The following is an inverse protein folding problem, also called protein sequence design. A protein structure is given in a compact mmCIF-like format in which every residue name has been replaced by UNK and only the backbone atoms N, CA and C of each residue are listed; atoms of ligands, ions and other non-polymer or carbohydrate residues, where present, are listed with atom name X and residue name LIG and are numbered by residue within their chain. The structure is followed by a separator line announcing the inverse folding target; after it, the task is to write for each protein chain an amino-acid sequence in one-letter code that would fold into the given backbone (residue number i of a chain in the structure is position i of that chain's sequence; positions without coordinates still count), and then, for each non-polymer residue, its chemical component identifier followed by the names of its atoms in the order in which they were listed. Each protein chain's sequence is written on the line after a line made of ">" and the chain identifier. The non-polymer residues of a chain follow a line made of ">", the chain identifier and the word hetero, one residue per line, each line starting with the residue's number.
data_IF_121555469816
#
_entry.id   IF_121555469816
#
_cell.length_a   1.000
_cell.length_b   1.000
_cell.length_c   1.000
_cell.angle_alpha   90.00
_cell.angle_beta   90.00
_cell.angle_gamma   90.00
#
_symmetry.space_group_name_H-M   'P 1'
#
loop_
_entity.id
_entity.type
_entity.pdbx_description
1 polymer ?
#
# COMPACT_ATOMS: atom_id res chain seq x y z
N UNK A 1 26.10 25.74 19.91
CA UNK A 1 25.25 24.11 21.08
C UNK A 1 24.68 23.30 20.17
N UNK A 2 24.83 22.22 20.84
CA UNK A 2 24.86 20.76 19.64
C UNK A 2 22.85 21.22 19.86
N UNK A 3 22.24 20.92 18.68
CA UNK A 3 20.97 20.81 18.79
C UNK A 3 20.74 19.42 18.61
N UNK A 4 20.11 18.96 20.30
CA UNK A 4 19.53 17.52 20.01
C UNK A 4 18.10 17.88 20.16
N UNK A 5 17.48 16.81 19.06
CA UNK A 5 15.96 16.79 18.96
C UNK A 5 15.00 16.21 20.04
N UNK A 6 14.32 15.70 20.48
CA UNK A 6 13.95 14.77 21.21
C UNK A 6 12.14 15.32 21.12
N UNK A 7 11.58 14.01 21.47
CA UNK A 7 10.09 13.55 21.20
C UNK A 7 8.90 15.16 21.17
N UNK A 8 9.07 15.73 22.52
CA UNK A 8 8.30 16.89 22.16
C UNK A 8 8.47 18.19 21.13
N UNK A 9 9.55 17.74 20.63
CA UNK A 9 9.99 18.66 19.67
C UNK A 9 8.68 19.15 18.59
N UNK A 10 8.67 20.26 18.20
CA UNK A 10 7.37 20.48 17.51
C UNK A 10 7.88 20.48 15.92
N UNK A 11 7.29 19.67 15.01
CA UNK A 11 7.71 19.43 13.57
C UNK A 11 9.01 20.52 12.94
N UNK A 12 7.86 21.83 13.32
CA UNK A 12 8.16 23.17 12.75
C UNK A 12 9.93 23.38 12.97
N UNK A 13 10.01 22.72 14.01
CA UNK A 13 11.60 23.54 14.56
C UNK A 13 12.49 22.47 14.10
N UNK A 14 12.07 21.16 13.21
CA UNK A 14 13.29 20.17 12.61
C UNK A 14 14.37 21.53 11.63
N UNK A 15 15.54 20.41 11.41
CA UNK A 15 16.20 20.98 10.53
C UNK A 15 15.43 21.57 8.73
N UNK A 16 15.52 22.16 8.07
CA UNK A 16 15.53 22.30 6.82
C UNK A 16 16.03 20.67 5.56
N UNK A 17 17.04 20.65 6.18
CA UNK A 17 17.31 19.24 5.49
C UNK A 17 16.55 18.06 6.17
N UNK A 18 15.71 17.92 7.27
CA UNK A 18 15.90 16.33 7.87
C UNK A 18 14.50 16.83 7.19
N UNK A 19 13.50 17.51 7.45
CA UNK A 19 11.85 17.88 6.97
C UNK A 19 12.07 17.53 5.16
N UNK A 20 13.21 17.89 4.55
CA UNK A 20 13.33 17.43 3.25
C UNK A 20 13.30 16.29 3.09
N UNK A 21 14.19 15.60 3.72
CA UNK A 21 14.64 14.00 3.37
C UNK A 21 12.98 13.45 4.07
N UNK A 22 13.21 14.09 5.27
CA UNK A 22 11.68 13.45 5.53
C UNK A 22 10.08 13.26 4.81
N UNK A 23 10.07 14.40 3.90
CA UNK A 23 9.21 14.60 2.79
C UNK A 23 9.39 13.70 1.35
N UNK A 24 10.45 13.64 0.89
CA UNK A 24 11.22 13.16 -0.07
C UNK A 24 10.62 11.43 -0.09
N UNK A 25 11.07 10.97 1.68
CA UNK A 25 10.56 9.88 1.77
C UNK A 25 8.91 9.57 1.63
N UNK A 26 7.94 10.43 2.15
CA UNK A 26 6.96 10.15 2.23
C UNK A 26 6.33 10.78 0.63
N UNK A 27 6.88 11.41 -0.15
CA UNK A 27 6.53 11.43 -1.56
C UNK A 27 6.11 10.03 -2.46
N UNK A 28 7.38 9.48 -1.56
CA UNK A 28 7.32 7.75 -2.66
C UNK A 28 6.02 7.12 -2.22
N UNK A 29 4.97 6.50 -3.37
CA UNK A 29 4.03 6.36 -3.75
C UNK A 29 2.92 6.86 -2.99
N UNK A 30 2.76 8.13 -3.13
CA UNK A 30 2.19 9.16 -2.32
C UNK A 30 1.51 8.95 -0.62
N UNK A 31 2.92 8.29 0.14
CA UNK A 31 2.56 8.26 1.25
C UNK A 31 2.41 9.55 2.44
N UNK A 32 2.35 10.76 1.61
CA UNK A 32 2.15 11.71 2.83
C UNK A 32 0.35 11.49 2.65
N UNK A 33 -0.07 11.28 1.53
CA UNK A 33 -1.67 11.12 1.63
C UNK A 33 -2.40 10.22 2.84
N UNK A 34 -1.36 8.73 3.14
CA UNK A 34 -1.91 7.70 3.69
C UNK A 34 -1.59 8.49 5.34
N UNK A 35 -0.69 9.40 5.50
CA UNK A 35 -0.33 10.16 6.55
C UNK A 35 -1.74 11.10 6.78
N UNK A 36 -1.56 11.85 6.05
CA UNK A 36 -2.81 12.85 6.37
C UNK A 36 -4.02 12.54 6.56
N UNK A 37 -4.64 11.43 6.14
CA UNK A 37 -6.11 10.88 6.09
C UNK A 37 -6.28 10.09 7.49
N UNK A 38 -4.83 10.14 8.37
CA UNK A 38 -4.92 9.86 9.73
C UNK A 38 -4.79 10.75 10.65
N UNK A 39 -4.31 11.78 10.30
CA UNK A 39 -4.29 12.64 11.65
C UNK A 39 -5.52 13.27 12.06
N UNK A 40 -5.53 12.91 13.56
CA UNK A 40 -6.93 13.75 13.91
C UNK A 40 -7.00 14.98 14.56
N UNK A 41 -8.04 15.78 14.76
CA UNK A 41 -8.27 17.07 15.58
C UNK A 41 -8.45 15.94 17.28
N UNK A 42 -9.29 17.37 17.97
CA UNK A 42 -9.87 16.29 19.30
C UNK A 42 -10.98 16.16 19.03
N UNK A 43 -11.95 14.87 19.79
CA UNK A 43 -12.80 14.49 19.50
C UNK A 43 -12.91 13.30 18.31
N UNK A 44 -11.57 12.56 18.03
CA UNK A 44 -11.03 11.97 16.56
C UNK A 44 -12.08 12.00 15.79
N UNK A 45 -12.23 13.20 14.89
CA UNK A 45 -12.63 13.68 14.23
C UNK A 45 -11.32 13.93 13.04
N UNK A 46 -11.85 13.39 11.61
CA UNK A 46 -10.06 13.58 10.90
C UNK A 46 -10.25 15.19 10.79
N UNK A 47 -9.00 15.61 10.87
CA UNK A 47 -8.51 16.61 10.51
C UNK A 47 -8.28 17.19 9.10
N UNK A 48 -8.19 16.61 8.44
CA UNK A 48 -8.23 16.71 6.66
C UNK A 48 -9.16 15.88 5.59
N UNK A 49 -9.66 16.78 4.96
CA UNK A 49 -10.93 15.74 3.83
C UNK A 49 -10.28 15.59 2.62
N UNK A 50 -10.58 14.71 1.47
CA UNK A 50 -9.73 14.70 0.36
C UNK A 50 -9.73 16.30 -0.06
N UNK A 51 -10.39 17.21 -0.43
CA UNK A 51 -10.59 18.29 -0.75
C UNK A 51 -8.94 19.05 0.06
N UNK A 52 -8.50 19.09 1.17
CA UNK A 52 -7.07 19.41 1.32
C UNK A 52 -6.35 18.30 0.85
N UNK A 53 -6.57 17.57 0.29
CA UNK A 53 -5.33 16.80 -0.46
C UNK A 53 -5.31 17.32 -1.81
N UNK A 54 -6.40 17.27 -2.93
CA UNK A 54 -6.86 17.63 -3.60
C UNK A 54 -6.11 19.16 -3.91
N UNK A 55 -5.73 20.11 -2.96
CA UNK A 55 -5.55 21.52 -3.07
C UNK A 55 -3.95 21.40 -2.75
N UNK A 56 -3.41 20.44 -2.03
CA UNK A 56 -2.09 20.08 -2.04
C UNK A 56 -1.33 20.07 -3.26
N UNK A 57 -1.92 18.95 -3.74
CA UNK A 57 -1.54 18.54 -5.45
C UNK A 57 -1.72 19.17 -6.68
N UNK A 58 -2.58 20.57 -5.88
CA UNK A 58 -2.84 21.68 -7.51
C UNK A 58 -1.72 22.54 -6.85
N UNK A 59 -1.66 23.02 -6.11
CA UNK A 59 -0.53 24.05 -5.20
C UNK A 59 1.01 22.83 -5.76
N UNK A 60 1.24 22.13 -5.31
CA UNK A 60 2.57 20.87 -6.09
C UNK A 60 2.88 21.27 -7.09
N UNK A 61 1.69 20.82 -7.96
CA UNK A 61 1.94 21.30 -9.20
C UNK A 61 1.95 22.41 -10.20
N UNK A 62 1.45 23.41 -9.54
CA UNK A 62 1.51 25.10 -9.30
C UNK A 62 3.03 25.02 -9.05
N UNK A 63 2.98 25.42 -8.14
CA UNK A 63 4.74 25.75 -7.70
C UNK A 63 6.26 24.79 -7.66
N UNK A 64 5.91 23.72 -8.54
CA UNK A 64 6.52 22.32 -8.84
C UNK A 64 7.63 22.03 -7.62
N UNK A 65 6.29 22.13 -6.17
CA UNK A 65 7.06 21.54 -5.24
C UNK A 65 6.13 19.89 -4.99
N UNK A 66 7.25 20.02 -3.82
CA UNK A 66 7.09 18.22 -3.51
C UNK A 66 5.74 18.18 -2.36
N UNK A 67 4.62 17.97 -2.64
CA UNK A 67 3.55 17.80 -2.40
C UNK A 67 3.39 17.73 -0.59
N UNK A 68 4.48 16.34 -0.39
CA UNK A 68 4.71 15.96 0.98
C UNK A 68 5.58 16.77 1.82
N UNK A 69 6.01 17.92 1.49
CA UNK A 69 6.91 19.06 1.82
C UNK A 69 5.79 20.20 2.10
N UNK A 70 5.28 20.40 1.31
CA UNK A 70 3.68 21.40 1.38
C UNK A 70 2.98 20.97 2.38
N UNK A 71 2.58 20.21 2.74
CA UNK A 71 1.68 18.88 3.68
C UNK A 71 2.29 19.36 5.10
N UNK A 72 3.63 18.65 5.06
CA UNK A 72 4.38 18.97 6.57
C UNK A 72 5.05 20.53 6.58
N UNK A 73 4.92 21.58 6.00
CA UNK A 73 5.06 22.98 6.06
C UNK A 73 3.91 23.52 6.74
N UNK A 74 2.75 22.71 6.01
CA UNK A 74 1.13 23.44 6.14
C UNK A 74 0.52 22.84 7.93
N UNK A 75 1.10 21.51 7.70
CA UNK A 75 0.42 20.57 9.10
C UNK A 75 1.32 21.49 10.03
N UNK A 76 2.78 21.35 10.45
CA UNK A 76 3.28 21.41 11.28
C UNK A 76 3.07 23.09 11.67
N UNK A 77 2.63 23.77 11.17
CA UNK A 77 1.97 25.26 11.47
C UNK A 77 0.58 25.65 11.91
N UNK A 78 0.15 24.84 11.62
CA UNK A 78 -1.29 24.56 12.14
C UNK A 78 -2.12 24.19 14.14
N UNK A 79 -3.02 24.71 14.52
CA UNK A 79 -3.54 24.84 15.46
C UNK A 79 -2.47 25.17 16.73
N UNK A 80 -3.80 25.62 18.19
CA UNK A 80 -2.67 26.38 19.20
C UNK A 80 -1.69 25.11 19.45
N UNK A 81 -2.00 24.18 19.89
CA UNK A 81 -0.70 23.17 20.04
C UNK A 81 -0.46 22.47 18.66
N UNK A 82 0.57 22.81 18.69
CA UNK A 82 1.52 21.96 17.48
C UNK A 82 2.19 20.94 17.52
N UNK A 83 2.00 20.29 16.50
CA UNK A 83 2.50 18.21 15.88
C UNK A 83 3.86 18.28 16.49
N UNK A 84 3.95 17.37 17.22
CA UNK A 84 5.33 16.86 18.00
C UNK A 84 5.96 16.25 16.96
N UNK A 85 7.18 15.92 16.71
CA UNK A 85 8.51 14.22 16.71
C UNK A 85 7.01 12.95 17.26
N UNK A 86 7.00 13.30 18.79
CA UNK A 86 6.06 11.95 18.98
C UNK A 86 4.73 11.29 18.49
N UNK A 87 4.16 12.35 18.11
CA UNK A 87 2.39 12.56 17.50
C UNK A 87 2.94 12.04 15.87
N UNK A 88 4.05 12.78 15.31
CA UNK A 88 4.44 12.11 14.06
C UNK A 88 4.74 10.51 13.94
N UNK A 89 6.13 10.10 14.92
CA UNK A 89 6.11 8.88 14.86
C UNK A 89 5.15 7.91 15.19
N UNK A 90 4.10 7.89 16.51
CA UNK A 90 2.98 7.52 16.76
C UNK A 90 2.22 7.32 15.47
N UNK A 91 1.62 8.43 14.06
CA UNK A 91 1.16 8.15 13.44
C UNK A 91 1.73 7.35 11.94
N UNK A 92 3.14 7.61 11.91
CA UNK A 92 3.57 6.68 10.86
C UNK A 92 3.56 5.19 10.95
N UNK A 93 3.86 4.99 12.38
CA UNK A 93 3.61 3.64 12.84
C UNK A 93 2.47 3.14 12.31
N UNK A 94 1.23 4.05 13.07
CA UNK A 94 0.06 3.77 12.70
C UNK A 94 -0.53 3.24 11.42
N UNK A 95 0.26 4.24 10.53
CA UNK A 95 0.17 4.02 8.89
C UNK A 95 0.97 3.11 8.36
N UNK A 96 1.78 2.40 8.92
CA UNK A 96 2.88 1.27 8.89
C UNK A 96 3.91 1.98 7.77
N UNK A 97 4.40 3.36 7.89
CA UNK A 97 4.88 3.93 6.73
C UNK A 97 6.78 3.95 7.78
N UNK A 98 6.72 2.62 7.74
CA UNK A 98 7.95 2.43 8.61
C UNK A 98 9.52 3.17 7.99
N UNK A 99 9.70 3.18 6.60
CA UNK A 99 10.62 3.61 5.95
C UNK A 99 10.64 4.95 6.69
N UNK A 100 9.54 5.87 7.24
CA UNK A 100 9.51 7.03 7.28
C UNK A 100 9.95 6.91 9.06
N UNK A 101 9.42 6.44 9.29
CA UNK A 101 8.96 6.23 10.72
C UNK A 101 10.79 5.72 11.30
N UNK A 102 11.20 4.83 10.51
CA UNK A 102 12.81 4.27 10.96
C UNK A 102 13.63 5.90 10.80
N UNK A 103 13.40 6.97 9.84
CA UNK A 103 14.18 7.97 9.87
C UNK A 103 14.03 9.08 10.53
N UNK A 104 12.84 9.00 11.76
CA UNK A 104 12.38 9.67 12.65
C UNK A 104 13.09 9.30 13.80
N UNK A 105 12.97 7.83 13.88
CA UNK A 105 14.09 7.28 14.91
C UNK A 105 15.61 7.70 15.03
N UNK A 106 15.54 7.36 13.88
CA UNK A 106 17.20 6.84 14.01
C UNK A 106 18.15 8.26 13.32
N UNK A 107 17.60 8.31 12.26
CA UNK A 107 18.26 9.68 11.67
C UNK A 107 18.08 11.40 12.85
N UNK A 108 16.83 11.72 13.16
CA UNK A 108 16.38 12.57 14.01
C UNK A 108 16.41 12.62 15.13
N UNK A 109 15.99 11.29 15.81
CA UNK A 109 16.08 11.24 17.92
C UNK A 109 17.21 10.21 18.42
N UNK A 110 17.84 10.04 17.25
CA UNK A 110 18.89 9.11 17.54
C UNK A 110 18.46 7.65 18.59
N UNK A 111 17.40 6.96 18.52
CA UNK A 111 16.51 6.22 18.78
C UNK A 111 16.72 4.66 18.66
N UNK A 112 16.52 3.61 18.73
CA UNK A 112 15.83 2.37 18.08
C UNK A 112 14.90 2.01 17.05
N UNK A 113 14.51 1.50 16.12
CA UNK A 113 14.12 1.40 15.16
C UNK A 113 12.37 0.99 15.87
N UNK A 114 10.97 1.78 15.72
CA UNK A 114 10.06 1.05 15.69
C UNK A 114 10.42 -0.43 15.51
N UNK A 115 9.33 -1.41 16.26
CA UNK A 115 8.77 -2.72 16.26
C UNK A 115 8.37 -3.13 14.99
N UNK A 116 8.57 -3.82 14.11
CA UNK A 116 7.64 -4.28 12.75
C UNK A 116 6.79 -5.40 13.34
N UNK A 117 5.44 -5.27 13.14
CA UNK A 117 4.28 -5.71 13.27
C UNK A 117 4.62 -7.48 13.29
N UNK A 118 3.97 -8.06 13.83
CA UNK A 118 4.06 -9.85 13.90
C UNK A 118 3.34 -10.07 12.70
N UNK A 119 2.60 -9.40 11.58
CA UNK A 119 2.01 -10.43 10.33
C UNK A 119 2.00 -8.88 9.40
N UNK A 120 1.22 -9.42 7.90
CA UNK A 120 1.23 -7.98 6.80
C UNK A 120 2.54 -8.09 6.37
N UNK A 121 2.83 -6.55 5.60
CA UNK A 121 3.72 -6.66 4.28
C UNK A 121 4.92 -6.15 4.89
N UNK A 122 5.24 -5.39 6.15
CA UNK A 122 6.10 -5.18 6.96
C UNK A 122 6.28 -6.05 7.54
N UNK A 123 5.85 -6.91 8.20
CA UNK A 123 6.55 -7.76 8.73
C UNK A 123 7.82 -8.90 8.37
N UNK A 124 8.99 -8.82 9.32
CA UNK A 124 10.38 -9.63 8.82
C UNK A 124 10.11 -11.30 8.25
N UNK A 125 10.87 -11.39 7.08
CA UNK A 125 10.63 -12.52 7.05
C UNK A 125 12.11 -13.80 7.85
N UNK A 126 11.97 -14.70 8.07
CA UNK A 126 13.52 -15.56 8.34
C UNK A 126 13.89 -16.22 7.22
N UNK A 127 14.66 -16.09 6.93
CA UNK A 127 15.41 -16.01 5.68
C UNK A 127 16.59 -17.46 5.63
N UNK A 128 16.81 -18.01 7.21
CA UNK A 128 18.41 -18.81 7.56
C UNK A 128 17.43 -20.30 6.92
N UNK A 129 18.91 -20.89 6.60
CA UNK A 129 18.97 -21.88 5.76
C UNK A 129 18.04 -22.74 6.05
N UNK A 130 17.78 -23.23 7.76
CA UNK A 130 16.50 -23.73 8.31
C UNK A 130 15.36 -23.89 7.95
N UNK A 131 15.25 -22.85 7.50
CA UNK A 131 13.55 -22.65 7.36
C UNK A 131 13.35 -22.53 6.15
N UNK A 132 14.49 -21.85 4.93
CA UNK A 132 14.66 -22.47 3.21
C UNK A 132 14.36 -23.69 3.32
N UNK A 133 15.41 -24.71 3.81
CA UNK A 133 15.91 -25.96 3.86
C UNK A 133 14.06 -26.58 3.81
N UNK A 134 13.63 -26.70 5.11
CA UNK A 134 11.91 -26.92 5.50
C UNK A 134 10.84 -26.61 4.24
N UNK A 135 10.61 -25.29 3.62
CA UNK A 135 9.91 -24.90 2.58
C UNK A 135 10.05 -25.81 1.04
N UNK A 136 11.69 -26.08 0.86
CA UNK A 136 11.99 -26.78 -0.43
C UNK A 136 11.65 -28.30 -0.01
N UNK A 137 11.95 -29.04 1.22
CA UNK A 137 10.92 -30.33 1.78
C UNK A 137 9.82 -30.34 0.92
N UNK A 138 9.28 -29.29 1.95
CA UNK A 138 7.32 -29.80 1.83
C UNK A 138 7.09 -29.34 0.93
N UNK A 139 7.51 -28.24 -0.55
CA UNK A 139 7.41 -28.38 -1.60
C UNK A 139 7.52 -29.48 -2.47
N UNK A 140 8.44 -30.53 -2.31
CA UNK A 140 8.99 -31.67 -2.95
C UNK A 140 8.31 -32.54 -2.15
N UNK A 141 7.98 -32.51 -1.12
CA UNK A 141 6.50 -33.66 -0.89
C UNK A 141 4.89 -33.50 -1.54
N UNK A 142 5.00 -32.26 -1.47
CA UNK A 142 3.59 -31.70 -2.25
C UNK A 142 3.25 -32.35 -4.19
N UNK A 143 4.50 -32.11 -4.36
CA UNK A 143 4.87 -32.83 -6.06
C UNK A 143 4.63 -34.07 -6.50
N UNK A 144 5.20 -35.07 -4.97
CA UNK A 144 5.19 -36.53 -5.24
C UNK A 144 3.38 -36.72 -5.14
N UNK A 145 2.88 -36.07 -4.11
CA UNK A 145 1.56 -36.76 -4.26
C UNK A 145 0.44 -36.51 -5.47
N UNK A 146 0.83 -35.43 -6.49
CA UNK A 146 0.16 -35.14 -7.55
C UNK A 146 0.43 -36.04 -8.43
N UNK A 147 1.89 -36.64 -8.73
CA UNK A 147 2.00 -37.92 -9.38
C UNK A 147 1.68 -39.01 -9.06
N UNK A 148 0.99 -39.52 -7.88
CA UNK A 148 0.41 -40.09 -7.67
C UNK A 148 -0.87 -40.78 -7.38
N UNK A 149 -1.47 -39.67 -8.13
CA UNK A 149 -2.84 -39.59 -8.02
C UNK A 149 -3.43 -39.80 -9.62
N UNK A 150 -2.56 -40.41 -10.43
CA UNK A 150 -2.46 -40.48 -11.57
C UNK A 150 -3.11 -42.53 -11.63
N UNK A 151 -3.79 -42.51 -11.11
CA UNK A 151 -4.42 -44.65 -11.64
C UNK A 151 -5.63 -43.86 -12.51
N UNK A 152 -4.55 -43.73 -13.92
CA UNK A 152 -5.35 -43.83 -14.87
C UNK A 152 -6.17 -45.35 -15.28
N UNK A 153 -7.32 -44.94 -14.76
CA UNK A 153 -8.03 -46.19 -15.50
C UNK A 153 -8.44 -45.86 -17.17
N UNK A 154 -8.05 -46.76 -17.54
CA UNK A 154 -8.50 -46.32 -19.29
C UNK A 154 -9.48 -45.64 -19.66
N UNK A 155 -9.12 -44.63 -20.65
CA UNK A 155 -9.97 -43.57 -21.42
C UNK A 155 -11.03 -43.71 -21.29
N UNK A 156 -11.62 -45.31 -21.85
CA UNK A 156 -12.33 -45.91 -22.41
C UNK A 156 -13.98 -46.42 -21.18
N UNK A 157 -13.13 -46.37 -19.70
CA UNK A 157 -14.30 -46.97 -18.61
C UNK A 157 -14.88 -45.64 -17.76
N UNK A 158 -14.43 -44.10 -17.82
CA UNK A 158 -14.54 -43.49 -17.87
C UNK A 158 -16.03 -43.09 -18.80
N UNK A 159 -15.61 -43.05 -19.69
CA UNK A 159 -16.42 -42.76 -20.86
C UNK A 159 -18.50 -43.22 -20.67
N UNK A 160 -17.74 -44.46 -20.43
CA UNK A 160 -19.17 -45.37 -20.53
C UNK A 160 -19.73 -44.97 -18.95
N UNK A 161 -19.27 -45.10 -17.93
CA UNK A 161 -19.91 -44.48 -16.41
C UNK A 161 -20.11 -43.19 -17.05
N UNK A 162 -20.03 -41.87 -17.82
CA UNK A 162 -20.77 -40.57 -17.76
C UNK A 162 -21.74 -40.64 -18.43
N UNK A 163 -21.73 -41.83 -19.56
CA UNK A 163 -22.87 -41.64 -20.30
C UNK A 163 -23.96 -42.54 -20.03
N UNK A 164 -23.80 -43.23 -18.68
CA UNK A 164 -25.04 -44.18 -17.93
C UNK A 164 -25.10 -43.06 -17.01
N UNK A 165 -24.84 -42.12 -16.93
CA UNK A 165 -25.91 -40.78 -15.66
C UNK A 165 -26.48 -39.92 -16.43
N UNK A 166 -25.83 -39.35 -17.50
CA UNK A 166 -26.58 -38.54 -17.89
C UNK A 166 -27.64 -38.52 -18.99
N UNK A 167 -28.42 -39.93 -18.90
CA UNK A 167 -29.58 -40.21 -19.89
C UNK A 167 -30.99 -39.79 -19.29
N UNK A 168 -30.88 -39.13 -18.31
CA UNK A 168 -32.36 -38.68 -17.84
C UNK A 168 -31.98 -37.06 -16.95
N UNK A 169 -32.28 -36.43 -17.82
CA UNK A 169 -33.36 -35.01 -17.79
C UNK A 169 -33.14 -33.90 -18.81
N UNK A 170 -34.34 -33.32 -19.07
CA UNK A 170 -34.96 -32.37 -20.54
C UNK A 170 -34.22 -31.15 -20.01
N UNK A 171 -34.41 -30.51 -21.24
CA UNK A 171 -33.32 -28.96 -20.85
C UNK A 171 -34.02 -27.56 -20.67
N UNK A 172 -33.11 -27.28 -19.35
CA UNK A 172 -33.20 -25.86 -19.19
C UNK A 172 -32.57 -25.26 -19.09
N UNK A 173 -32.98 -23.70 -19.95
CA UNK A 173 -32.33 -22.45 -20.79
C UNK A 173 -30.72 -21.41 -20.49
N UNK A 174 -30.11 -21.14 -21.49
CA UNK A 174 -29.09 -20.56 -21.50
C UNK A 174 -28.82 -19.75 -20.34
N UNK A 175 -27.93 -19.84 -19.51
CA UNK A 175 -27.27 -18.28 -19.16
C UNK A 175 -26.08 -17.64 -20.16
N UNK A 176 -26.47 -17.12 -20.41
CA UNK A 176 -25.26 -15.78 -21.20
C UNK A 176 -23.73 -15.41 -20.84
N UNK A 177 -22.95 -16.18 -21.73
CA UNK A 177 -21.85 -15.98 -21.64
C UNK A 177 -21.37 -14.23 -22.12
N UNK A 178 -20.89 -13.94 -20.72
CA UNK A 178 -20.13 -12.21 -20.81
C UNK A 178 -18.88 -12.81 -21.94
N UNK A 179 -19.15 -12.34 -23.17
CA UNK A 179 -17.85 -12.23 -23.94
C UNK A 179 -17.15 -11.08 -23.81
N UNK A 180 -15.83 -10.71 -23.70
CA UNK A 180 -15.27 -9.50 -23.89
C UNK A 180 -14.82 -9.31 -24.80
N UNK A 181 -15.40 -8.35 -25.42
CA UNK A 181 -14.92 -7.86 -26.81
C UNK A 181 -13.88 -7.03 -26.69
N UNK A 182 -12.53 -7.24 -27.46
CA UNK A 182 -11.89 -6.37 -27.55
C UNK A 182 -11.87 -5.42 -28.61
N UNK A 183 -12.28 -4.25 -28.26
CA UNK A 183 -12.13 -3.00 -29.21
C UNK A 183 -10.91 -2.54 -29.84
N UNK A 184 -11.02 -2.80 -31.31
CA UNK A 184 -10.23 -2.15 -32.31
C UNK A 184 -9.87 -0.79 -32.14
N UNK A 185 -8.59 -0.53 -32.31
CA UNK A 185 -7.58 0.87 -31.90
C UNK A 185 -8.15 1.87 -32.93
N UNK A 186 -9.44 1.64 -33.76
CA UNK A 186 -10.05 2.51 -35.22
C UNK A 186 -11.72 3.15 -34.88
N UNK A 187 -11.96 3.24 -33.53
CA UNK A 187 -12.96 4.04 -33.26
C UNK A 187 -12.83 4.67 -32.18
N UNK A 188 -12.29 6.20 -32.26
CA UNK A 188 -12.02 6.99 -31.37
C UNK A 188 -12.63 8.75 -32.20
N UNK A 189 -13.91 8.67 -31.54
CA UNK A 189 -14.15 10.61 -32.19
C UNK A 189 -13.15 11.56 -31.93
N UNK A 190 -12.44 12.23 -33.08
CA UNK A 190 -11.64 13.41 -33.01
C UNK A 190 -12.59 14.39 -32.13
N UNK A 191 -12.55 15.12 -31.31
CA UNK A 191 -13.17 16.21 -31.31
C UNK A 191 -11.87 17.67 -31.33
N UNK A 192 -12.60 18.27 -32.68
CA UNK A 192 -11.64 19.24 -33.23
C UNK A 192 -12.29 20.22 -32.48
N UNK A 193 -11.47 20.88 -31.13
CA UNK A 193 -12.02 22.38 -30.63
C UNK A 193 -11.60 23.87 -31.37
N UNK A 194 -12.43 24.00 -32.20
CA UNK A 194 -12.54 25.36 -32.66
C UNK A 194 -12.85 26.69 -31.54
N UNK A 195 -11.17 27.13 -31.50
CA UNK A 195 -11.58 28.80 -30.56
C UNK A 195 -12.17 29.56 -31.67
N UNK A 196 -13.15 29.88 -30.97
CA UNK A 196 -13.67 31.61 -31.38
C UNK A 196 -12.97 32.47 -31.08
#
# INVERSE_FOLDING_TARGET
>A
MSYKAHLDMEIRKLKPAELYTLASILSISDSWKKLMSIVLKEGNIPKFSSDHISIIEQMANSDKRNAAQIFLDEWSTMEKKRPTLKLLQELLIKAELFRAADYVACDILKQEKPKRPDYGPAHSIDTSDTVINKLLDNQMLLQDTFANRTILKPTSELISEINRICSSEKPVQAMQNYRCEELSSEELPVVLNNYK
#
